data_IF_747349419019
#
_entry.id   IF_747349419019
#
_cell.length_a   1.000
_cell.length_b   1.000
_cell.length_c   1.000
_cell.angle_alpha   90.00
_cell.angle_beta   90.00
_cell.angle_gamma   90.00
#
_symmetry.space_group_name_H-M   'P 1'
#
loop_
_entity.id
_entity.type
_entity.pdbx_description
1 polymer ?
#
# COMPACT_ATOMS: atom_id res chain seq x y z
N UNK A 1 -11.82 24.09 -20.65
CA UNK A 1 -10.24 23.73 -20.71
C UNK A 1 -10.07 21.55 -21.01
N UNK A 2 -10.52 21.25 -21.37
CA UNK A 2 -10.83 19.81 -21.50
C UNK A 2 -9.68 19.35 -22.38
N UNK A 3 -8.47 18.55 -21.41
CA UNK A 3 -7.42 17.78 -22.68
C UNK A 3 -6.85 16.53 -21.55
N UNK A 4 -6.69 15.36 -21.52
CA UNK A 4 -6.42 14.11 -20.73
C UNK A 4 -6.97 13.53 -20.62
N UNK A 5 -7.77 12.58 -20.71
CA UNK A 5 -7.95 11.23 -20.18
C UNK A 5 -7.90 10.08 -21.38
N UNK A 6 -7.05 10.27 -22.63
CA UNK A 6 -7.51 9.32 -23.69
C UNK A 6 -6.21 8.44 -23.87
N UNK A 7 -5.90 8.37 -23.04
CA UNK A 7 -4.14 6.86 -23.47
C UNK A 7 -4.47 5.25 -22.53
N UNK A 8 -5.70 4.97 -21.76
CA UNK A 8 -5.99 3.76 -21.01
C UNK A 8 -7.09 2.55 -21.81
N UNK A 9 -7.33 3.01 -23.07
CA UNK A 9 -8.43 2.14 -23.78
C UNK A 9 -7.82 1.41 -25.18
N UNK A 10 -6.43 1.40 -25.01
CA UNK A 10 -6.05 0.71 -26.60
C UNK A 10 -5.24 -0.90 -26.05
N UNK A 11 -4.90 -1.12 -24.58
CA UNK A 11 -4.21 -2.60 -24.99
C UNK A 11 -5.09 -3.59 -24.64
N UNK A 12 -6.15 -3.93 -25.04
CA UNK A 12 -7.09 -4.54 -24.84
C UNK A 12 -7.95 -5.01 -26.16
N UNK A 13 -7.23 -4.62 -27.60
CA UNK A 13 -7.88 -5.57 -28.45
C UNK A 13 -7.01 -6.08 -29.25
N UNK A 14 -5.86 -6.87 -29.08
CA UNK A 14 -4.78 -7.30 -30.23
C UNK A 14 -4.74 -8.73 -29.76
N UNK A 15 -5.69 -9.59 -28.78
CA UNK A 15 -5.67 -11.37 -28.45
C UNK A 15 -6.76 -11.58 -29.21
N UNK A 16 -7.37 -11.08 -30.57
CA UNK A 16 -8.69 -11.63 -31.03
C UNK A 16 -8.33 -12.90 -32.19
N UNK A 17 -6.77 -12.58 -32.69
CA UNK A 17 -6.85 -12.99 -34.07
C UNK A 17 -5.74 -14.35 -33.92
N UNK A 18 -5.17 -15.08 -33.24
CA UNK A 18 -4.55 -15.78 -33.29
C UNK A 18 -5.30 -17.56 -33.04
N UNK A 19 -6.17 -18.03 -33.25
CA UNK A 19 -5.76 -19.52 -33.06
C UNK A 19 -7.35 -20.18 -34.27
N UNK A 20 -6.87 -19.99 -35.21
CA UNK A 20 -7.79 -20.49 -36.36
C UNK A 20 -6.76 -21.62 -37.05
N UNK A 21 -5.89 -22.62 -36.58
CA UNK A 21 -5.34 -23.52 -37.57
C UNK A 21 -5.99 -24.75 -36.90
N UNK A 22 -6.54 -25.56 -38.51
CA UNK A 22 -6.70 -27.01 -38.86
C UNK A 22 -5.89 -27.88 -38.42
N UNK A 23 -6.51 -28.96 -37.38
CA UNK A 23 -5.39 -29.46 -37.38
C UNK A 23 -4.56 -30.50 -38.22
N UNK A 24 -3.40 -30.16 -38.80
CA UNK A 24 -2.98 -30.87 -39.28
C UNK A 24 -1.61 -31.38 -38.50
N UNK A 25 -1.64 -32.44 -38.11
CA UNK A 25 -0.67 -33.23 -37.29
C UNK A 25 0.82 -32.98 -37.66
N UNK A 26 0.91 -31.80 -37.46
CA UNK A 26 2.65 -31.38 -37.68
C UNK A 26 3.45 -32.31 -36.29
N UNK A 27 4.39 -32.63 -35.85
CA UNK A 27 4.81 -32.88 -35.03
C UNK A 27 5.85 -31.72 -34.95
N UNK A 28 5.43 -30.59 -33.79
CA UNK A 28 6.35 -29.43 -33.81
C UNK A 28 7.81 -30.12 -33.33
N UNK A 29 8.76 -29.25 -34.01
CA UNK A 29 10.09 -29.80 -33.99
C UNK A 29 10.39 -29.88 -32.31
N UNK A 30 11.43 -29.67 -31.84
CA UNK A 30 11.95 -30.14 -30.27
C UNK A 30 11.98 -28.66 -30.41
N UNK A 31 12.77 -27.58 -31.34
CA UNK A 31 13.15 -26.43 -31.36
C UNK A 31 11.91 -25.33 -31.22
N UNK A 32 10.67 -25.57 -32.26
CA UNK A 32 9.73 -25.50 -32.29
C UNK A 32 8.92 -24.97 -30.73
N UNK A 33 8.72 -26.53 -30.28
CA UNK A 33 8.43 -26.35 -28.80
C UNK A 33 9.22 -25.87 -28.05
N UNK A 34 10.35 -25.79 -27.61
CA UNK A 34 11.23 -24.93 -26.42
C UNK A 34 10.98 -23.66 -26.50
N UNK A 35 11.13 -23.48 -28.37
CA UNK A 35 10.58 -21.86 -28.38
C UNK A 35 9.24 -21.67 -27.60
N UNK A 36 7.90 -22.38 -28.13
CA UNK A 36 6.54 -22.39 -27.31
C UNK A 36 6.67 -21.88 -26.23
N UNK A 37 7.59 -23.40 -25.49
CA UNK A 37 7.60 -22.71 -23.90
C UNK A 37 8.29 -21.57 -23.14
N UNK A 38 9.09 -21.30 -24.01
CA UNK A 38 10.32 -19.87 -23.40
C UNK A 38 8.90 -19.21 -23.58
N UNK A 39 8.89 -18.40 -24.79
CA UNK A 39 7.63 -17.41 -25.24
C UNK A 39 6.20 -17.35 -23.70
N UNK A 40 5.95 -18.70 -23.56
CA UNK A 40 4.68 -18.98 -22.49
C UNK A 40 5.32 -18.41 -21.09
N UNK A 41 6.73 -19.16 -21.28
CA UNK A 41 7.38 -18.61 -19.85
C UNK A 41 7.86 -17.02 -19.12
N UNK A 42 8.23 -16.66 -20.57
CA UNK A 42 8.10 -15.00 -20.75
C UNK A 42 6.52 -14.37 -20.28
N UNK A 43 5.73 -14.79 -20.98
CA UNK A 43 4.68 -13.88 -20.90
C UNK A 43 3.88 -14.10 -19.61
N UNK A 44 4.07 -15.19 -18.60
CA UNK A 44 3.65 -15.60 -17.31
C UNK A 44 4.41 -14.89 -16.36
N UNK A 45 5.98 -14.49 -16.96
CA UNK A 45 7.11 -13.70 -16.01
C UNK A 45 6.38 -12.35 -16.15
N UNK A 46 5.61 -11.70 -17.61
CA UNK A 46 5.23 -10.12 -17.62
C UNK A 46 3.85 -10.03 -16.85
N UNK A 47 3.17 -11.35 -16.52
CA UNK A 47 2.10 -11.22 -15.65
C UNK A 47 2.54 -11.10 -14.56
N UNK A 48 3.27 -11.57 -14.34
CA UNK A 48 3.63 -11.84 -12.58
C UNK A 48 4.14 -10.36 -12.18
N UNK A 49 4.64 -9.94 -13.21
CA UNK A 49 5.24 -8.20 -12.99
C UNK A 49 4.29 -7.64 -12.42
N UNK A 50 3.44 -7.35 -13.31
CA UNK A 50 1.92 -7.04 -13.42
C UNK A 50 1.00 -7.14 -12.17
N UNK A 51 1.23 -8.43 -11.83
CA UNK A 51 0.53 -8.85 -10.48
C UNK A 51 1.15 -8.21 -9.64
N UNK A 52 2.36 -8.22 -9.42
CA UNK A 52 3.22 -7.48 -8.28
C UNK A 52 3.16 -6.21 -8.34
N UNK A 53 2.58 -5.38 -9.38
CA UNK A 53 2.93 -3.86 -9.12
C UNK A 53 1.00 -3.34 -8.96
N UNK A 54 0.53 -4.52 -9.47
CA UNK A 54 -1.20 -3.88 -8.73
C UNK A 54 -0.96 -4.18 -7.00
N UNK A 55 -0.23 -5.67 -6.24
CA UNK A 55 -0.26 -6.19 -5.02
C UNK A 55 0.03 -4.84 -4.25
N UNK A 56 1.41 -4.13 -4.83
CA UNK A 56 2.13 -2.72 -4.20
C UNK A 56 1.03 -1.73 -4.54
N UNK A 57 0.13 -1.15 -5.53
CA UNK A 57 -0.42 -0.57 -5.10
C UNK A 57 -1.82 -0.71 -4.56
N UNK A 58 -2.22 -1.87 -4.42
CA UNK A 58 -3.62 -2.22 -3.32
C UNK A 58 -2.96 -2.09 -1.57
N UNK A 59 -1.79 -2.37 -1.56
CA UNK A 59 -1.13 -2.40 -0.79
C UNK A 59 -0.89 -0.52 0.02
N UNK A 60 -0.93 0.02 -0.82
CA UNK A 60 -0.61 1.58 -0.65
C UNK A 60 -1.87 2.39 -0.53
N UNK A 61 -2.84 1.99 -1.40
CA UNK A 61 -4.21 2.36 -1.26
C UNK A 61 -4.77 2.19 0.32
N UNK A 62 -4.37 0.69 0.38
CA UNK A 62 -4.65 0.08 1.86
C UNK A 62 -4.21 1.27 2.71
N UNK A 63 -2.66 1.58 2.56
CA UNK A 63 -2.63 2.33 3.70
C UNK A 63 -3.04 3.70 4.21
N UNK A 64 -3.29 4.51 2.54
CA UNK A 64 -3.69 5.87 2.60
C UNK A 64 -5.20 5.73 3.15
N UNK A 65 -5.95 4.76 3.03
CA UNK A 65 -7.42 4.64 2.97
C UNK A 65 -7.53 4.28 4.77
N UNK A 66 -6.29 3.25 5.32
CA UNK A 66 -6.52 3.96 6.70
C UNK A 66 -5.94 4.94 7.25
N UNK A 67 -5.15 5.70 6.90
CA UNK A 67 -4.77 6.81 7.35
C UNK A 67 -5.56 8.20 7.23
N UNK A 68 -6.39 8.26 6.41
CA UNK A 68 -7.75 8.97 6.15
C UNK A 68 -8.30 8.32 6.73
N UNK A 69 -9.28 7.33 7.22
CA UNK A 69 -10.18 7.01 7.98
C UNK A 69 -9.85 7.70 9.45
N UNK A 70 -8.24 7.46 9.82
CA UNK A 70 -8.38 7.81 11.25
C UNK A 70 -8.52 9.57 11.23
N UNK A 71 -7.60 9.90 9.84
CA UNK A 71 -8.18 11.57 9.92
C UNK A 71 -9.62 12.30 9.87
N UNK A 72 -10.21 11.83 9.37
CA UNK A 72 -11.54 11.50 9.63
C UNK A 72 -12.21 11.64 11.01
N UNK A 73 -11.89 10.57 11.71
CA UNK A 73 -11.94 10.20 12.81
C UNK A 73 -11.83 11.35 14.01
N UNK A 74 -10.44 11.89 13.62
CA UNK A 74 -10.35 12.92 14.63
C UNK A 74 -10.60 14.49 14.04
N UNK A 75 -11.26 14.42 12.84
CA UNK A 75 -11.68 16.36 12.46
C UNK A 75 -13.33 15.87 12.99
N UNK A 76 -14.08 14.90 13.15
CA UNK A 76 -15.49 14.12 13.63
C UNK A 76 -15.45 14.71 15.00
N UNK A 77 -14.76 14.12 15.75
CA UNK A 77 -14.43 14.36 17.25
C UNK A 77 -13.95 16.18 17.36
N UNK A 78 -13.10 17.06 16.70
CA UNK A 78 -12.92 18.41 16.64
C UNK A 78 -14.49 19.15 16.48
N UNK A 79 -15.38 18.87 14.94
CA UNK A 79 -16.50 18.91 14.89
C UNK A 79 -17.74 18.98 16.16
N UNK A 80 -17.41 17.97 16.73
CA UNK A 80 -18.14 17.69 18.01
C UNK A 80 -18.22 18.64 19.06
N UNK A 81 -16.82 18.72 19.05
CA UNK A 81 -16.68 20.20 20.69
C UNK A 81 -16.77 21.05 19.85
N UNK A 82 -16.32 21.60 18.47
CA UNK A 82 -17.04 23.17 18.34
C UNK A 82 -18.12 22.90 18.52
N UNK A 83 -19.18 21.77 18.12
CA UNK A 83 -20.64 21.98 18.31
C UNK A 83 -21.31 22.13 19.72
N UNK A 84 -20.60 21.36 20.70
CA UNK A 84 -20.83 21.76 22.35
C UNK A 84 -21.15 23.38 22.32
N UNK A 85 -19.85 23.43 21.95
CA UNK A 85 -19.03 25.14 22.31
C UNK A 85 -20.28 25.93 21.90
N UNK A 86 -20.44 25.78 20.71
CA UNK A 86 -21.14 26.66 20.21
C UNK A 86 -22.84 26.54 20.32
N UNK A 87 -23.32 25.32 20.63
CA UNK A 87 -24.75 25.21 21.70
C UNK A 87 -24.64 26.05 22.82
N UNK A 88 -23.28 25.75 23.66
CA UNK A 88 -23.23 26.73 25.17
C UNK A 88 -23.23 27.58 25.02
N UNK A 89 -22.62 28.50 23.87
CA UNK A 89 -22.42 30.43 23.73
C UNK A 89 -24.37 30.68 23.42
N UNK A 90 -24.96 29.66 22.37
CA UNK A 90 -26.35 29.95 21.94
C UNK A 90 -26.92 30.13 23.59
N UNK A 91 -27.23 28.89 24.14
CA UNK A 91 -27.64 28.78 25.48
C UNK A 91 -27.55 30.42 26.25
N UNK A 92 -26.36 30.70 26.40
CA UNK A 92 -26.26 31.92 26.94
C UNK A 92 -26.75 32.83 26.52
N UNK A 93 -26.62 32.89 25.55
CA UNK A 93 -27.56 34.26 24.10
C UNK A 93 -28.58 34.23 24.92
N UNK A 94 -29.05 33.12 24.51
CA UNK A 94 -30.83 32.56 24.99
C UNK A 94 -31.55 33.45 26.28
N UNK A 95 -30.43 32.84 26.85
CA UNK A 95 -30.98 33.07 28.55
C UNK A 95 -30.65 34.63 28.87
N UNK A 96 -29.38 35.13 28.07
CA UNK A 96 -29.60 37.06 28.46
C UNK A 96 -30.65 37.43 27.97
N UNK A 97 -30.93 37.02 26.12
CA UNK A 97 -32.46 37.37 25.66
C UNK A 97 -33.61 37.97 26.30
N UNK A 98 -34.06 36.08 27.14
CA UNK A 98 -34.82 36.18 27.59
C UNK A 98 -35.26 37.17 29.07
N UNK A 99 -34.06 37.14 29.92
CA UNK A 99 -33.78 37.82 31.22
C UNK A 99 -34.39 39.42 30.37
N UNK A 100 -34.12 39.96 29.23
CA UNK A 100 -34.17 40.99 28.99
C UNK A 100 -35.91 41.25 28.17
N UNK A 101 -36.67 40.07 27.95
CA UNK A 101 -38.12 40.03 27.56
C UNK A 101 -38.72 40.00 28.55
N UNK A 102 -38.44 39.27 29.94
CA UNK A 102 -39.21 39.28 31.25
C UNK A 102 -38.84 40.29 32.03
N UNK A 103 -38.08 41.04 32.05
CA UNK A 103 -37.70 42.79 32.64
C UNK A 103 -38.67 43.57 31.11
N UNK A 104 -39.89 43.70 31.59
CA UNK A 104 -40.26 45.09 31.14
C UNK A 104 -39.91 46.02 30.43
N UNK A 105 -40.24 46.97 30.21
CA UNK A 105 -39.96 48.36 29.31
C UNK A 105 -39.24 49.04 30.53
N UNK A 106 -39.00 48.77 31.47
CA UNK A 106 -38.53 49.26 32.71
C UNK A 106 -37.07 49.07 32.91
N UNK A 107 -36.17 48.20 32.37
CA UNK A 107 -34.88 47.80 32.30
C UNK A 107 -33.68 49.22 31.61
N UNK A 108 -34.39 49.67 30.44
CA UNK A 108 -34.03 50.78 29.86
C UNK A 108 -34.00 52.02 31.04
N UNK A 109 -35.21 52.39 31.04
CA UNK A 109 -35.65 53.33 32.22
C UNK A 109 -35.21 53.21 33.43
N UNK A 110 -35.08 51.81 34.06
CA UNK A 110 -33.87 51.57 35.12
C UNK A 110 -32.54 52.17 35.16
N UNK A 111 -32.61 51.92 33.98
CA UNK A 111 -31.01 52.65 33.69
C UNK A 111 -30.83 53.53 33.37
N UNK A 112 -31.57 54.56 32.49
CA UNK A 112 -31.74 55.81 32.97
C UNK A 112 -32.09 56.50 34.17
N UNK A 113 -32.71 55.89 34.83
CA UNK A 113 -33.25 56.64 36.48
C UNK A 113 -32.24 55.93 37.39
N UNK A 114 -31.33 55.01 37.41
CA UNK A 114 -30.05 54.95 37.69
C UNK A 114 -28.99 55.67 37.56
N UNK A 115 -28.70 56.12 36.27
CA UNK A 115 -27.89 56.98 35.67
C UNK A 115 -28.30 58.78 36.39
N UNK A 116 -29.75 58.95 35.77
CA UNK A 116 -30.16 59.88 36.86
C UNK A 116 -30.25 60.33 38.19
N UNK A 117 -30.67 59.14 38.56
CA UNK A 117 -30.32 59.41 40.39
C UNK A 117 -28.56 59.31 40.84
N UNK A 118 -27.84 59.51 39.95
CA UNK A 118 -26.38 59.82 40.45
C UNK A 118 -26.30 60.68 41.30
N UNK A 119 -25.98 60.63 42.52
CA UNK A 119 -25.62 61.40 43.66
C UNK A 119 -24.08 62.49 43.51
N UNK A 120 -23.50 61.77 42.41
CA UNK A 120 -22.25 62.87 42.08
C UNK A 120 -21.46 62.54 40.49
N UNK A 121 -20.71 63.24 40.46
CA UNK A 121 -20.03 62.61 38.71
C UNK A 121 -19.35 61.28 38.61
N UNK A 122 -18.20 61.36 39.71
CA UNK A 122 -17.97 60.01 40.00
C UNK A 122 -18.96 58.71 40.13
N UNK A 123 -20.20 58.27 40.98
CA UNK A 123 -21.33 57.77 40.62
C UNK A 123 -21.71 57.38 39.28
N UNK A 124 -22.12 58.41 38.56
CA UNK A 124 -22.52 58.35 37.02
C UNK A 124 -21.18 57.66 36.28
N UNK A 125 -20.02 58.64 36.57
CA UNK A 125 -18.98 57.50 35.75
C UNK A 125 -19.18 56.00 36.30
N UNK A 126 -19.09 55.87 37.60
CA UNK A 126 -18.99 54.36 37.67
C UNK A 126 -20.25 53.42 37.30
N UNK A 127 -21.75 53.89 37.15
CA UNK A 127 -22.42 53.34 36.66
C UNK A 127 -22.81 53.22 35.29
N UNK A 128 -21.93 54.56 34.70
CA UNK A 128 -21.89 54.60 33.14
C UNK A 128 -20.99 53.25 32.44
N UNK A 129 -19.60 53.25 33.37
CA UNK A 129 -18.97 52.30 32.94
C UNK A 129 -19.22 50.96 32.82
N UNK A 130 -19.87 50.57 34.73
CA UNK A 130 -20.87 49.37 34.82
C UNK A 130 -21.63 48.87 33.17
N UNK A 131 -22.03 49.72 32.81
CA UNK A 131 -23.40 49.74 31.65
C UNK A 131 -22.48 49.43 30.55
N UNK A 132 -21.57 50.00 30.24
CA UNK A 132 -20.70 49.88 29.16
C UNK A 132 -19.82 48.65 28.86
N UNK A 133 -19.54 48.02 30.11
CA UNK A 133 -19.23 46.56 30.66
C UNK A 133 -20.38 45.71 29.90
N UNK A 134 -21.36 45.83 30.63
CA UNK A 134 -21.90 45.22 30.41
C UNK A 134 -22.67 44.95 28.39
N UNK A 135 -22.81 46.08 27.94
CA UNK A 135 -23.25 45.84 26.31
C UNK A 135 -21.67 45.08 25.79
N UNK A 136 -20.65 45.16 26.33
CA UNK A 136 -19.47 44.83 25.69
C UNK A 136 -19.32 43.62 26.11
N UNK A 137 -19.41 43.38 27.01
CA UNK A 137 -19.81 41.48 27.23
C UNK A 137 -20.80 40.70 26.54
N UNK A 138 -21.91 41.44 26.37
CA UNK A 138 -22.96 41.49 24.90
C UNK A 138 -22.62 40.92 23.45
N UNK A 139 -21.69 42.01 23.06
CA UNK A 139 -20.85 42.12 22.12
C UNK A 139 -20.30 40.91 21.87
N UNK A 140 -19.34 41.26 22.81
CA UNK A 140 -17.98 39.72 22.62
C UNK A 140 -18.79 38.65 22.20
N UNK A 141 -19.69 38.10 23.13
CA UNK A 141 -20.75 37.00 23.52
C UNK A 141 -21.44 36.65 21.87
N UNK A 142 -21.81 37.67 21.31
CA UNK A 142 -22.34 37.63 19.92
C UNK A 142 -21.25 37.05 18.94
N UNK A 143 -20.24 37.75 19.00
CA UNK A 143 -18.99 37.83 18.06
C UNK A 143 -18.18 36.11 17.98
N UNK A 144 -17.92 35.51 19.57
CA UNK A 144 -17.73 34.48 19.85
C UNK A 144 -19.05 33.19 19.01
N UNK A 145 -19.88 33.95 19.64
CA UNK A 145 -20.43 32.76 18.51
C UNK A 145 -20.85 32.77 17.26
N UNK A 146 -20.42 33.82 16.44
CA UNK A 146 -20.15 33.95 15.13
C UNK A 146 -19.28 32.87 14.92
N UNK A 147 -17.92 33.36 15.50
CA UNK A 147 -16.95 32.52 15.35
C UNK A 147 -17.01 31.14 14.94
N UNK A 148 -17.30 30.65 16.02
CA UNK A 148 -17.70 29.33 16.35
C UNK A 148 -18.61 28.92 15.41
N UNK A 149 -19.63 29.65 14.96
CA UNK A 149 -20.47 29.34 13.65
C UNK A 149 -19.69 29.18 12.40
N UNK A 150 -19.22 29.92 11.91
CA UNK A 150 -18.01 29.80 10.96
C UNK A 150 -16.94 28.75 11.02
N UNK A 151 -16.03 28.80 12.04
CA UNK A 151 -15.36 27.37 12.51
C UNK A 151 -16.77 26.20 12.44
N UNK A 152 -17.68 25.72 12.99
CA UNK A 152 -18.19 24.88 12.45
C UNK A 152 -18.74 24.45 10.83
N UNK A 153 -19.01 25.46 10.08
CA UNK A 153 -19.31 25.74 8.75
C UNK A 153 -18.14 24.55 8.06
N UNK A 154 -16.98 25.61 8.23
CA UNK A 154 -15.59 25.02 7.75
C UNK A 154 -15.20 23.72 8.08
N UNK A 155 -15.36 23.44 9.37
CA UNK A 155 -14.83 22.41 9.39
C UNK A 155 -15.84 20.64 9.19
N UNK A 156 -17.32 21.07 9.16
CA UNK A 156 -18.28 20.21 7.95
C UNK A 156 -17.89 20.61 6.82
N UNK A 157 -17.45 21.20 6.43
CA UNK A 157 -16.94 21.22 4.74
C UNK A 157 -15.79 20.39 4.41
N UNK A 158 -14.91 20.75 5.69
CA UNK A 158 -13.31 20.06 5.19
C UNK A 158 -14.19 18.13 5.63
N UNK A 159 -14.36 18.25 6.49
CA UNK A 159 -15.21 16.90 6.81
C UNK A 159 -15.79 16.10 6.02
N UNK A 160 -16.64 17.08 4.96
CA UNK A 160 -17.68 16.18 3.67
C UNK A 160 -16.31 15.94 2.44
N UNK A 161 -15.52 16.66 2.41
CA UNK A 161 -14.45 17.03 1.71
C UNK A 161 -13.59 15.42 1.82
N UNK A 162 -12.90 15.07 2.63
CA UNK A 162 -12.41 13.88 3.00
C UNK A 162 -13.53 12.90 3.15
N UNK A 163 -14.44 12.58 3.68
CA UNK A 163 -15.00 11.92 3.30
C UNK A 163 -15.16 11.20 1.67
N UNK A 164 -15.79 12.52 1.39
CA UNK A 164 -15.56 11.88 -0.40
C UNK A 164 -14.14 11.37 -0.87
N UNK A 165 -13.37 11.72 -0.44
CA UNK A 165 -11.55 11.42 -0.95
C UNK A 165 -11.64 10.33 -0.55
N UNK A 166 -12.13 9.80 0.87
CA UNK A 166 -12.35 8.22 1.08
C UNK A 166 -13.15 7.48 0.24
N UNK A 167 -13.90 7.83 -0.46
CA UNK A 167 -14.83 6.88 -0.90
C UNK A 167 -14.19 6.88 -2.60
N UNK A 168 -13.64 7.68 -3.11
CA UNK A 168 -12.98 7.42 -4.19
C UNK A 168 -11.59 6.91 -3.88
N UNK A 169 -11.02 6.90 -3.09
CA UNK A 169 -9.78 5.97 -2.52
C UNK A 169 -10.19 4.38 -2.54
N UNK A 170 -11.21 4.46 -1.90
CA UNK A 170 -12.15 2.61 -1.84
C UNK A 170 -11.97 2.07 -2.94
N UNK A 171 -13.16 3.16 -4.17
CA UNK A 171 -13.36 2.64 -5.46
C UNK A 171 -12.10 2.38 -5.76
N UNK A 172 -11.13 3.12 -6.47
CA UNK A 172 -10.15 3.17 -6.80
C UNK A 172 -9.02 1.36 -6.26
N UNK A 173 -9.37 1.40 -4.71
CA UNK A 173 -8.68 0.36 -4.18
C UNK A 173 -9.66 -1.25 -4.86
N UNK A 174 -10.93 -0.97 -5.12
CA UNK A 174 -11.84 -2.36 -5.05
C UNK A 174 -11.51 -2.53 -6.90
N UNK A 175 -11.48 -1.59 -7.30
CA UNK A 175 -10.86 -1.80 -8.78
C UNK A 175 -9.54 -2.47 -9.37
N UNK A 176 -8.57 -1.71 -8.29
CA UNK A 176 -7.10 -2.92 -8.67
C UNK A 176 -7.39 -3.89 -8.23
N UNK A 177 -7.99 -4.66 -7.06
CA UNK A 177 -8.09 -6.03 -6.26
C UNK A 177 -8.79 -6.58 -7.42
N UNK A 178 -10.04 -6.10 -8.21
CA UNK A 178 -10.69 -6.52 -8.95
C UNK A 178 -9.84 -7.38 -10.48
N UNK A 179 -8.89 -6.27 -10.69
CA UNK A 179 -7.70 -6.02 -11.84
C UNK A 179 -6.73 -7.39 -11.44
N UNK A 180 -6.00 -7.37 -10.25
CA UNK A 180 -5.27 -7.96 -9.69
C UNK A 180 -6.04 -9.48 -9.80
N UNK A 181 -7.41 -9.68 -9.45
CA UNK A 181 -7.66 -11.05 -9.31
C UNK A 181 -7.82 -11.87 -10.78
N UNK A 182 -8.47 -10.68 -11.72
CA UNK A 182 -8.18 -11.46 -13.29
C UNK A 182 -6.92 -11.87 -13.82
N UNK A 183 -6.06 -10.85 -13.41
CA UNK A 183 -4.26 -11.04 -13.67
C UNK A 183 -4.30 -12.50 -12.82
N UNK A 184 -4.63 -12.73 -12.16
CA UNK A 184 -4.11 -13.97 -11.41
C UNK A 184 -4.76 -15.40 -11.84
N UNK A 185 -6.22 -15.15 -12.48
CA UNK A 185 -7.00 -16.25 -12.83
C UNK A 185 -5.94 -16.24 -14.63
N UNK A 186 -5.84 -15.46 -15.34
CA UNK A 186 -5.11 -15.60 -16.16
C UNK A 186 -4.10 -16.13 -16.23
N UNK A 187 -3.06 -15.64 -15.21
CA UNK A 187 -1.68 -16.49 -14.76
C UNK A 187 -1.76 -18.06 -15.01
N UNK A 188 -3.00 -18.41 -13.72
CA UNK A 188 -3.27 -19.91 -13.65
C UNK A 188 -3.89 -20.15 -14.53
N UNK A 189 -4.87 -20.17 -15.80
CA UNK A 189 -5.38 -20.82 -16.43
C UNK A 189 -4.28 -21.26 -18.08
N UNK A 190 -3.07 -19.88 -17.96
CA UNK A 190 -2.22 -19.94 -19.02
C UNK A 190 -0.92 -20.92 -18.46
N UNK A 191 -0.77 -21.23 -16.71
CA UNK A 191 -0.10 -21.94 -16.63
C UNK A 191 -0.75 -23.41 -16.58
N UNK A 192 -2.36 -23.56 -16.18
CA UNK A 192 -2.64 -25.07 -16.68
C UNK A 192 -2.39 -25.49 -18.35
N UNK A 193 -2.70 -24.70 -19.34
CA UNK A 193 -2.89 -25.27 -20.36
C UNK A 193 -1.44 -25.36 -20.93
N UNK A 194 -0.14 -24.29 -20.78
CA UNK A 194 1.32 -24.86 -20.65
C UNK A 194 1.45 -25.76 -20.20
N UNK A 195 0.75 -26.54 -19.09
CA UNK A 195 1.66 -27.78 -18.24
C UNK A 195 1.05 -28.56 -18.88
N UNK A 196 -0.48 -28.52 -19.42
CA UNK A 196 -0.91 -29.60 -20.58
C UNK A 196 -0.52 -29.78 -21.50
N UNK A 197 -0.19 -29.21 -22.43
CA UNK A 197 0.11 -29.30 -23.78
C UNK A 197 1.62 -29.52 -23.63
N UNK A 198 2.64 -29.35 -22.51
CA UNK A 198 4.11 -29.27 -22.73
C UNK A 198 4.88 -30.26 -21.77
N UNK A 199 3.51 -30.91 -21.03
CA UNK A 199 3.83 -31.88 -19.69
C UNK A 199 5.22 -32.86 -19.89
N UNK A 200 5.63 -33.29 -20.64
CA UNK A 200 6.59 -34.21 -21.24
C UNK A 200 7.72 -33.50 -20.86
N UNK A 201 8.20 -32.20 -21.97
CA UNK A 201 8.93 -31.21 -22.15
C UNK A 201 8.96 -30.34 -20.42
N UNK A 202 8.36 -29.68 -20.00
CA UNK A 202 8.42 -29.72 -18.47
C UNK A 202 8.87 -30.77 -17.51
N UNK A 203 8.04 -31.61 -17.42
CA UNK A 203 8.70 -32.92 -16.65
C UNK A 203 10.69 -33.15 -16.91
N UNK A 204 11.07 -32.97 -17.96
CA UNK A 204 12.50 -32.71 -18.52
C UNK A 204 13.31 -31.91 -18.03
N UNK A 205 12.55 -30.49 -18.16
CA UNK A 205 13.05 -29.57 -17.56
C UNK A 205 12.93 -29.68 -16.35
N UNK A 206 12.17 -30.00 -15.44
CA UNK A 206 12.04 -29.76 -14.26
C UNK A 206 13.12 -30.93 -13.25
N UNK A 207 13.40 -31.89 -14.12
CA UNK A 207 14.06 -33.31 -13.59
C UNK A 207 15.60 -32.68 -13.85
N UNK A 208 16.17 -31.94 -14.68
CA UNK A 208 17.05 -31.08 -14.98
C UNK A 208 17.46 -30.11 -13.84
N UNK A 209 16.70 -29.35 -13.51
CA UNK A 209 16.53 -28.12 -12.40
C UNK A 209 16.57 -28.59 -11.13
N UNK A 210 16.45 -30.19 -10.61
CA UNK A 210 16.35 -30.72 -9.67
C UNK A 210 17.82 -31.21 -9.45
N UNK A 211 18.31 -31.75 -10.23
CA UNK A 211 19.86 -32.10 -10.43
C UNK A 211 20.69 -31.25 -10.12
N UNK A 212 20.73 -29.72 -10.81
CA UNK A 212 21.58 -28.71 -10.85
C UNK A 212 20.86 -28.08 -9.26
N UNK A 213 20.02 -28.62 -8.84
CA UNK A 213 19.66 -27.53 -7.29
C UNK A 213 20.57 -28.72 -6.50
N UNK A 214 20.05 -29.69 -6.47
CA UNK A 214 20.67 -30.54 -5.33
C UNK A 214 22.51 -30.94 -5.81
N UNK A 215 23.17 -30.74 -6.84
CA UNK A 215 24.10 -30.18 -6.93
C UNK A 215 24.63 -29.03 -6.42
N UNK A 216 23.70 -27.90 -6.44
CA UNK A 216 24.28 -26.54 -5.79
C UNK A 216 23.82 -26.55 -4.05
N UNK A 217 22.86 -27.94 -3.82
CA UNK A 217 22.85 -27.93 -2.46
C UNK A 217 24.13 -28.83 -1.60
N UNK A 218 24.20 -29.51 -2.57
CA UNK A 218 25.77 -30.27 -1.78
C UNK A 218 27.29 -29.62 -1.69
N UNK A 219 27.16 -28.67 -2.74
CA UNK A 219 28.52 -28.05 -2.73
C UNK A 219 28.43 -27.00 -1.38
N UNK A 220 27.04 -26.51 -0.81
CA UNK A 220 27.07 -25.50 -0.10
C UNK A 220 26.95 -26.34 1.34
N UNK A 221 26.01 -27.43 1.76
CA UNK A 221 26.31 -28.20 2.67
C UNK A 221 27.99 -28.94 2.74
N UNK A 222 28.55 -28.83 1.82
CA UNK A 222 29.96 -29.30 1.45
C UNK A 222 31.08 -28.02 2.44
N UNK A 223 30.64 -26.91 2.04
CA UNK A 223 30.85 -25.65 2.75
C UNK A 223 30.48 -25.00 4.10
N UNK A 224 31.84 -25.17 5.07
CA UNK A 224 31.00 -24.98 6.60
C UNK A 224 31.10 -23.48 6.81
N UNK A 225 31.48 -22.59 5.89
CA UNK A 225 31.45 -21.21 6.05
C UNK A 225 30.29 -20.88 5.85
N UNK A 226 29.73 -21.49 4.45
CA UNK A 226 28.23 -21.14 4.30
C UNK A 226 27.25 -21.72 4.81
N UNK A 227 27.85 -22.70 5.67
CA UNK A 227 26.80 -23.40 6.10
C UNK A 227 26.43 -22.31 7.96
N UNK A 228 27.73 -22.18 8.37
CA UNK A 228 27.71 -21.64 9.75
C UNK A 228 26.78 -19.99 9.39
N UNK A 229 26.39 -19.32 8.05
CA UNK A 229 25.11 -18.46 8.16
C UNK A 229 23.81 -18.54 7.92
N UNK A 230 23.21 -18.16 9.18
CA UNK A 230 22.22 -18.59 9.44
C UNK A 230 20.82 -18.34 8.51
N UNK A 231 20.75 -17.33 7.98
CA UNK A 231 20.18 -16.84 6.60
C UNK A 231 20.16 -18.03 5.67
N UNK A 232 21.56 -18.60 5.23
CA UNK A 232 21.51 -19.85 4.20
C UNK A 232 21.22 -20.96 4.45
N UNK A 233 21.06 -21.10 5.92
CA UNK A 233 20.20 -22.04 6.90
C UNK A 233 19.60 -22.20 6.84
N UNK A 234 18.38 -21.58 6.96
CA UNK A 234 17.28 -20.60 6.80
C UNK A 234 16.56 -21.13 5.65
N UNK A 235 17.64 -20.71 4.57
CA UNK A 235 16.38 -20.86 3.39
C UNK A 235 16.68 -22.07 2.79
N UNK A 236 17.70 -22.38 3.30
CA UNK A 236 18.08 -23.90 2.88
C UNK A 236 16.79 -24.85 3.10
N UNK A 237 16.14 -24.75 4.11
CA UNK A 237 15.41 -25.57 4.47
C UNK A 237 13.39 -25.60 3.66
N UNK A 238 13.84 -24.69 3.14
CA UNK A 238 12.26 -24.46 2.38
C UNK A 238 12.29 -25.03 0.68
N UNK A 239 13.98 -25.17 0.37
CA UNK A 239 13.98 -26.12 -1.09
C UNK A 239 13.00 -26.99 -1.36
N UNK A 240 12.48 -26.88 -2.74
CA UNK A 240 10.94 -27.71 -3.00
C UNK A 240 9.98 -27.70 -2.60
N UNK A 241 9.74 -26.60 -1.68
CA UNK A 241 8.22 -25.66 -1.56
C UNK A 241 7.87 -25.07 -2.40
N UNK A 242 5.66 -25.37 -3.14
CA UNK A 242 5.63 -24.75 -4.70
C UNK A 242 5.83 -22.93 -4.25
N UNK A 243 5.95 -23.42 -5.34
CA UNK A 243 5.44 -20.98 -5.76
C UNK A 243 4.37 -21.24 -6.08
N UNK A 244 3.56 -20.19 -4.87
CA UNK A 244 2.61 -19.55 -4.94
C UNK A 244 2.56 -18.14 -4.75
N UNK A 245 1.52 -17.76 -5.62
CA UNK A 245 1.51 -16.24 -5.70
C UNK A 245 0.75 -15.66 -4.23
N UNK A 246 1.63 -14.77 -4.06
CA UNK A 246 1.49 -13.93 -2.63
C UNK A 246 1.55 -14.41 -1.52
N UNK A 247 2.23 -15.93 -1.86
CA UNK A 247 2.77 -17.05 -0.85
C UNK A 247 3.61 -16.27 0.05
N UNK A 248 3.68 -17.03 1.93
CA UNK A 248 4.33 -16.35 2.84
C UNK A 248 4.92 -17.55 3.58
N UNK A 249 4.56 -18.56 3.72
CA UNK A 249 4.48 -19.52 4.17
C UNK A 249 5.18 -20.91 3.78
N UNK A 250 5.47 -21.96 4.60
CA UNK A 250 6.34 -22.90 4.21
C UNK A 250 5.14 -23.97 3.33
N UNK A 251 3.88 -23.88 3.50
CA UNK A 251 2.78 -24.06 2.19
C UNK A 251 3.20 -23.73 0.61
N UNK A 252 3.68 -22.68 0.43
CA UNK A 252 4.39 -21.84 -0.59
C UNK A 252 4.10 -20.10 -0.21
N UNK A 253 5.48 -20.41 -1.56
CA UNK A 253 6.35 -18.69 -1.28
C UNK A 253 5.74 -17.50 -2.42
N UNK A 254 5.63 -16.95 -2.72
CA UNK A 254 6.39 -16.17 -4.16
C UNK A 254 8.07 -15.81 -3.69
N UNK A 255 8.91 -15.02 -4.66
CA UNK A 255 10.08 -14.52 -4.33
C UNK A 255 10.44 -13.75 -3.22
N UNK A 256 9.40 -12.37 -2.97
CA UNK A 256 9.68 -11.45 -1.84
C UNK A 256 8.79 -12.35 -1.01
N UNK A 257 8.36 -13.32 -1.17
CA UNK A 257 7.39 -13.42 0.62
C UNK A 257 8.55 -14.59 1.16
N UNK A 258 9.15 -15.48 0.30
CA UNK A 258 10.43 -16.46 0.51
C UNK A 258 11.87 -15.70 1.74
N UNK A 259 11.72 -14.54 0.76
CA UNK A 259 13.25 -13.96 1.11
C UNK A 259 12.35 -12.99 2.47
N UNK A 260 11.46 -12.30 3.20
CA UNK A 260 10.75 -11.67 3.86
C UNK A 260 10.70 -12.70 5.17
N UNK A 261 9.99 -14.32 4.42
CA UNK A 261 9.66 -14.91 5.58
C UNK A 261 11.41 -15.67 6.34
N UNK A 262 12.93 -15.79 4.89
CA UNK A 262 13.91 -16.30 5.98
C UNK A 262 14.53 -15.25 6.74
N UNK A 263 14.31 -13.68 6.02
CA UNK A 263 14.87 -12.81 6.94
C UNK A 263 14.16 -12.17 8.38
N UNK A 264 12.63 -12.83 8.40
CA UNK A 264 11.94 -12.91 9.70
C UNK A 264 12.07 -13.53 10.21
N UNK A 265 12.68 -14.92 10.60
CA UNK A 265 13.07 -15.85 11.15
C UNK A 265 14.75 -15.26 11.75
N UNK A 266 15.25 -15.32 11.02
CA UNK A 266 16.60 -14.41 11.55
C UNK A 266 16.27 -12.62 12.34
N UNK A 267 14.91 -12.60 12.40
CA UNK A 267 14.60 -10.72 13.01
C UNK A 267 15.30 -9.92 12.51
N UNK A 268 14.97 -10.13 11.20
CA UNK A 268 15.18 -8.92 9.91
C UNK A 268 13.76 -9.03 9.54
N UNK A 269 12.92 -7.99 9.77
CA UNK A 269 11.54 -7.58 8.90
C UNK A 269 11.93 -6.80 7.68
N UNK A 270 11.52 -7.24 6.92
CA UNK A 270 11.57 -6.97 5.54
C UNK A 270 9.86 -6.45 4.88
N UNK A 271 9.95 -5.55 3.91
CA UNK A 271 8.54 -5.18 3.10
C UNK A 271 7.75 -6.53 2.11
N UNK A 272 6.87 -6.37 2.34
CA UNK A 272 6.63 -7.48 1.18
C UNK A 272 6.47 -7.90 -0.03
N UNK A 273 6.70 -6.95 -0.95
CA UNK A 273 6.97 -6.82 -1.95
C UNK A 273 8.70 -6.47 -2.53
N UNK A 274 8.85 -7.15 -3.49
CA UNK A 274 10.26 -6.83 -4.22
C UNK A 274 10.50 -5.57 -4.73
N UNK A 275 9.90 -4.75 -5.07
CA UNK A 275 9.84 -3.72 -5.22
C UNK A 275 10.24 -2.46 -3.82
N UNK A 276 10.05 -2.70 -2.88
CA UNK A 276 9.67 -2.09 -1.55
C UNK A 276 11.46 -2.80 -1.09
N UNK A 277 11.38 -4.27 -1.25
CA UNK A 277 12.73 -5.12 -0.58
C UNK A 277 14.09 -4.07 -1.56
N UNK A 278 14.26 -4.01 -2.66
CA UNK A 278 15.00 -3.39 -3.70
C UNK A 278 15.22 -1.81 -3.20
N UNK A 279 14.78 -1.24 -2.64
CA UNK A 279 15.23 0.12 -1.56
C UNK A 279 15.81 -0.47 -0.80
N UNK A 280 16.07 -1.55 -0.27
CA UNK A 280 16.51 -1.48 1.34
C UNK A 280 18.87 -1.38 1.16
N UNK A 281 18.88 -1.28 2.31
CA UNK A 281 20.20 -1.97 1.95
C UNK A 281 21.34 -0.85 1.53
N UNK A 282 22.26 -1.44 0.65
CA UNK A 282 23.93 -0.77 0.27
C UNK A 282 23.51 -1.40 -1.22
N UNK A 283 24.22 -0.78 -2.35
CA UNK A 283 24.21 -1.29 -3.41
C UNK A 283 25.72 -2.07 -3.34
N UNK A 284 25.50 -3.59 -4.08
CA UNK A 284 26.81 -4.17 -4.18
C UNK A 284 26.90 -4.85 -5.91
N UNK A 285 28.26 -4.80 -5.72
CA UNK A 285 28.98 -4.93 -7.10
C UNK A 285 28.63 -6.60 -7.44
N UNK A 286 27.91 -7.02 -8.17
CA UNK A 286 27.69 -8.40 -8.52
C UNK A 286 29.00 -8.98 -8.62
N UNK A 287 30.10 -8.83 -8.30
CA UNK A 287 31.54 -9.38 -8.58
C UNK A 287 32.28 -9.36 -7.00
N UNK A 288 31.36 -8.62 -5.99
CA UNK A 288 31.83 -8.52 -5.18
C UNK A 288 30.13 -8.84 -3.74
N UNK A 289 29.64 -9.94 -4.44
CA UNK A 289 28.79 -10.69 -3.39
C UNK A 289 29.06 -11.46 -2.16
N UNK A 290 28.43 -11.61 -1.36
CA UNK A 290 28.45 -12.32 0.02
C UNK A 290 27.32 -13.27 0.23
N UNK A 291 27.31 -14.01 0.87
CA UNK A 291 26.21 -15.03 1.57
C UNK A 291 25.22 -13.34 1.88
N UNK A 292 23.82 -13.60 1.57
CA UNK A 292 22.67 -13.19 2.43
C UNK A 292 22.60 -11.91 1.35
N UNK A 293 23.46 -11.53 0.24
CA UNK A 293 22.82 -10.00 -0.47
C UNK A 293 21.73 -10.60 -0.92
N UNK A 294 21.32 -9.98 -1.18
CA UNK A 294 19.71 -10.17 -2.34
C UNK A 294 19.98 -9.28 -3.62
N UNK A 295 19.73 -10.20 -4.29
CA UNK A 295 19.81 -10.38 -5.71
C UNK A 295 18.59 -9.71 -6.82
N UNK A 296 18.49 -8.71 -6.98
CA UNK A 296 17.12 -8.50 -7.80
C UNK A 296 17.22 -8.13 -9.11
N UNK A 297 15.89 -8.51 -10.47
CA UNK A 297 15.66 -8.50 -11.52
C UNK A 297 14.90 -7.22 -11.74
N UNK A 298 15.49 -6.62 -12.64
CA UNK A 298 14.58 -4.78 -12.86
C UNK A 298 15.51 -3.58 -12.04
N UNK A 299 14.54 -2.55 -11.84
CA UNK A 299 14.97 -1.72 -11.33
C UNK A 299 15.32 -1.20 -9.81
N UNK A 300 15.91 -0.43 -9.16
CA UNK A 300 15.32 -0.47 -7.85
C UNK A 300 13.97 0.62 -7.91
N UNK A 301 13.04 -0.45 -6.98
CA UNK A 301 11.95 0.11 -6.39
C UNK A 301 10.81 0.15 -7.56
N UNK A 302 11.49 -0.97 -8.75
CA UNK A 302 10.75 -1.69 -9.64
C UNK A 302 10.96 -3.15 -9.88
N UNK A 303 11.44 -3.59 -9.37
CA UNK A 303 12.56 -5.02 -9.48
C UNK A 303 11.42 -6.08 -9.17
N UNK A 304 10.47 -6.74 -10.35
CA UNK A 304 9.63 -7.62 -10.89
C UNK A 304 10.60 -8.99 -10.00
N UNK A 305 11.41 -9.50 -9.57
CA UNK A 305 12.39 -10.85 -8.58
C UNK A 305 13.00 -10.27 -7.66
N UNK A 306 13.10 -10.82 -7.17
CA UNK A 306 14.50 -11.18 -5.99
C UNK A 306 15.02 -12.34 -4.83
N UNK A 307 15.93 -12.77 -5.09
CA UNK A 307 16.72 -14.30 -4.86
C UNK A 307 17.54 -13.76 -3.34
N UNK A 308 17.93 -14.54 -2.69
CA UNK A 308 19.01 -14.94 -1.33
C UNK A 308 20.59 -15.84 -2.19
N UNK A 309 21.57 -14.09 -2.65
CA UNK A 309 23.04 -15.22 -2.82
C UNK A 309 23.42 -15.75 -1.48
N UNK A 310 23.77 -17.39 -1.64
CA UNK A 310 24.16 -18.13 -0.76
C UNK A 310 25.44 -18.34 -1.14
N UNK A 311 26.27 -17.71 -1.82
CA UNK A 311 27.87 -18.29 -2.01
C UNK A 311 28.18 -19.15 -3.20
N UNK A 312 29.47 -19.22 -3.49
CA UNK A 312 30.04 -19.41 -4.77
C UNK A 312 29.36 -19.77 -6.50
N UNK A 313 28.55 -18.18 -6.72
CA UNK A 313 27.81 -17.81 -7.54
C UNK A 313 26.39 -19.12 -7.55
N UNK A 314 26.35 -18.70 -6.59
CA UNK A 314 24.81 -19.54 -6.43
C UNK A 314 23.86 -18.80 -5.68
N UNK A 315 22.71 -19.49 -6.07
CA UNK A 315 21.22 -18.23 -5.11
C UNK A 315 20.02 -19.03 -4.78
N UNK A 316 19.53 -18.96 -4.09
CA UNK A 316 18.27 -19.76 -3.44
C UNK A 316 16.79 -18.63 -4.07
N UNK A 317 15.88 -18.95 -5.01
CA UNK A 317 14.61 -18.49 -5.05
C UNK A 317 13.47 -19.43 -4.87
N UNK A 318 12.14 -18.29 -4.91
CA UNK A 318 10.59 -19.29 -5.06
C UNK A 318 10.62 -18.72 -6.87
N UNK A 319 11.05 -18.78 -8.51
CA UNK A 319 11.02 -18.44 -9.69
C UNK A 319 9.81 -17.96 -10.01
N UNK A 320 9.10 -18.89 -10.03
CA UNK A 320 7.47 -18.51 -10.79
C UNK A 320 6.36 -19.39 -10.86
N UNK A 321 4.94 -19.24 -11.23
CA UNK A 321 4.26 -20.53 -11.18
C UNK A 321 4.57 -21.51 -11.73
N UNK A 322 4.58 -22.94 -11.03
CA UNK A 322 4.64 -24.08 -11.31
C UNK A 322 6.12 -24.61 -10.97
N UNK A 323 6.28 -23.99 -10.51
CA UNK A 323 7.81 -24.41 -10.06
C UNK A 323 7.63 -23.97 -8.71
N UNK A 324 9.27 -24.72 -7.90
CA UNK A 324 9.26 -25.09 -6.50
C UNK A 324 10.55 -23.96 -6.04
N UNK A 325 10.91 -23.80 -5.10
CA UNK A 325 11.78 -22.76 -4.19
C UNK A 325 12.91 -23.82 -4.75
N UNK A 326 13.93 -23.22 -5.57
CA UNK A 326 15.58 -23.93 -5.97
C UNK A 326 16.98 -23.44 -6.00
N UNK A 327 17.84 -23.63 -6.11
CA UNK A 327 18.77 -23.22 -6.26
C UNK A 327 19.10 -23.29 -7.51
N UNK A 328 19.98 -22.00 -7.70
CA UNK A 328 20.08 -21.27 -9.36
C UNK A 328 21.79 -21.12 -9.53
N UNK A 329 22.41 -21.36 -10.24
CA UNK A 329 24.14 -20.77 -10.61
C UNK A 329 23.27 -19.02 -11.33
N UNK A 330 24.04 -17.81 -10.85
CA UNK A 330 24.27 -16.40 -11.59
C UNK A 330 24.09 -16.80 -12.99
N UNK A 331 25.07 -17.54 -13.42
CA UNK A 331 25.22 -17.71 -14.91
C UNK A 331 24.25 -18.32 -15.54
N UNK A 332 23.40 -18.98 -14.93
CA UNK A 332 21.89 -19.58 -15.92
C UNK A 332 20.81 -18.17 -15.41
N UNK A 333 20.98 -17.64 -14.69
CA UNK A 333 20.05 -16.24 -14.88
C UNK A 333 20.94 -15.14 -13.75
N UNK A 334 21.24 -13.94 -14.21
CA UNK A 334 21.96 -13.42 -14.09
C UNK A 334 21.22 -12.38 -13.08
N UNK A 335 21.49 -11.82 -12.02
CA UNK A 335 20.62 -10.21 -11.47
C UNK A 335 21.14 -9.23 -12.02
N UNK A 336 20.10 -7.89 -11.99
CA UNK A 336 20.64 -6.75 -12.72
C UNK A 336 21.28 -6.12 -11.82
N UNK A 337 21.00 -6.00 -10.47
CA UNK A 337 22.22 -5.61 -9.04
C UNK A 337 21.53 -6.65 -7.81
N UNK A 338 22.36 -6.19 -6.86
CA UNK A 338 22.39 -6.34 -5.64
C UNK A 338 22.11 -5.60 -4.92
N UNK A 339 21.67 -6.05 -3.55
CA UNK A 339 21.46 -5.39 -2.04
C UNK A 339 22.24 -5.98 -0.63
N UNK A 340 22.99 -5.38 0.14
CA UNK A 340 23.48 -5.66 1.35
C UNK A 340 22.36 -4.98 2.31
N UNK A 341 21.90 -5.71 2.77
CA UNK A 341 20.97 -5.30 4.09
C UNK A 341 22.36 -5.74 5.45
N UNK A 342 22.69 -4.20 6.15
CA UNK A 342 23.99 -4.16 7.38
C UNK A 342 22.88 -5.01 8.39
#
# INVERSE_FOLDING_TARGET
MHFKNRWLLLACLMLGSFFLVRPQTVQATPEETQTAIKTAQDHLSELNNNISNLTLKTTQLNAQITAKQADIKEKQAELSQTSADYQKQVAIIEGNLRQLQTRDSSFTLDMIDSLLSSQSLSDLFQKGSIINRLLDAKADNAAETASLAEKKAEQKTALEAQQAKLVSLSQENDAAIKDLNQQKQQANDQLTQLQTKFKKELEAQAAAQKVASEAGAALITGNKDLMNNKIVQEAIKYLGVPYVWGGTTPKGFDCSGLVQYVYAKNGIKLPRVSQDQSKLGKDVPLNELQPNDLLFWGGVGTAHHVAIYIGDGYFIQAPQPGDKVRITKIADYKPDFARRLS
#
